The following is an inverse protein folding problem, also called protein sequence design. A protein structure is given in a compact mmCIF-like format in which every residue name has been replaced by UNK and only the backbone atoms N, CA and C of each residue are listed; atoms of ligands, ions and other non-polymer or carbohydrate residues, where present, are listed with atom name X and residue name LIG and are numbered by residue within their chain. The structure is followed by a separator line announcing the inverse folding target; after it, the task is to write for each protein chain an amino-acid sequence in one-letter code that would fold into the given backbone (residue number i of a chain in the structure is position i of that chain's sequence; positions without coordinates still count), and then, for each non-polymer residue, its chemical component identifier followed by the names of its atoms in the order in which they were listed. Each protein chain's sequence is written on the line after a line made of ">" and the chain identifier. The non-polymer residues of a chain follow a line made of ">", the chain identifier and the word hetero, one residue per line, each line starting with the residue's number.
data_IF_733701608984
#
_entry.id   IF_733701608984
#
_cell.length_a   1.000
_cell.length_b   1.000
_cell.length_c   1.000
_cell.angle_alpha   90.00
_cell.angle_beta   90.00
_cell.angle_gamma   90.00
#
_symmetry.space_group_name_H-M   'P 1'
#
loop_
_entity.id
_entity.type
_entity.pdbx_description
1 polymer ?
#
# COMPACT_ATOMS: atom_id res chain seq x y z
N UNK A 1 -28.89 8.63 -48.11
CA UNK A 1 -28.71 8.49 -46.76
C UNK A 1 -28.33 9.69 -45.90
N UNK A 2 -28.28 10.59 -45.95
CA UNK A 2 -28.24 12.51 -45.82
C UNK A 2 -27.77 13.11 -44.18
N UNK A 3 -26.85 13.02 -44.24
CA UNK A 3 -26.24 14.09 -43.12
C UNK A 3 -27.71 14.31 -41.92
N UNK A 4 -28.47 15.02 -42.52
CA UNK A 4 -30.12 15.89 -41.99
C UNK A 4 -30.80 14.47 -41.65
N UNK A 5 -31.04 13.45 -42.35
CA UNK A 5 -31.76 12.54 -41.48
C UNK A 5 -31.07 12.15 -40.36
N UNK A 6 -29.62 11.75 -40.09
CA UNK A 6 -28.86 11.52 -39.37
C UNK A 6 -29.08 12.56 -38.26
N UNK A 7 -29.18 13.09 -38.17
CA UNK A 7 -29.43 14.88 -37.10
C UNK A 7 -31.25 14.70 -36.81
N UNK A 8 -32.13 14.68 -37.48
CA UNK A 8 -33.13 14.64 -36.77
C UNK A 8 -33.52 13.65 -35.94
N UNK A 9 -33.18 12.31 -36.18
CA UNK A 9 -33.31 11.00 -35.57
C UNK A 9 -32.17 10.96 -34.17
N UNK A 10 -31.06 12.00 -34.13
CA UNK A 10 -30.66 12.88 -33.27
C UNK A 10 -31.26 13.64 -32.02
N UNK A 11 -32.26 14.51 -32.75
CA UNK A 11 -33.07 15.28 -32.18
C UNK A 11 -34.17 15.19 -31.42
N UNK A 12 -34.64 13.86 -32.13
CA UNK A 12 -35.93 13.08 -31.49
C UNK A 12 -35.69 12.44 -29.94
N UNK A 13 -34.80 12.01 -29.94
CA UNK A 13 -34.24 10.97 -28.94
C UNK A 13 -34.25 11.64 -27.80
N UNK A 14 -34.11 13.29 -27.72
CA UNK A 14 -33.68 14.26 -26.29
C UNK A 14 -34.87 14.76 -25.69
N UNK A 15 -35.95 14.18 -25.86
CA UNK A 15 -36.90 14.66 -25.22
C UNK A 15 -37.76 13.79 -25.05
N UNK A 16 -38.06 14.00 -23.37
CA UNK A 16 -38.77 13.20 -22.62
C UNK A 16 -38.64 11.58 -22.28
N UNK A 17 -37.88 11.05 -21.52
CA UNK A 17 -38.33 10.03 -20.48
C UNK A 17 -38.32 10.70 -18.93
N UNK A 18 -39.39 10.59 -18.43
CA UNK A 18 -39.12 10.88 -16.93
C UNK A 18 -39.43 10.18 -16.20
N UNK A 19 -38.33 9.71 -15.86
CA UNK A 19 -38.49 8.46 -14.97
C UNK A 19 -38.25 9.47 -12.98
N UNK A 20 -39.50 9.38 -12.26
CA UNK A 20 -39.48 9.95 -11.00
C UNK A 20 -38.96 8.54 -9.97
N UNK A 21 -37.74 8.28 -9.06
CA UNK A 21 -37.67 7.48 -8.40
C UNK A 21 -37.87 8.07 -6.73
N UNK A 22 -38.96 7.40 -6.93
CA UNK A 22 -39.43 8.42 -5.01
C UNK A 22 -39.21 6.81 -3.70
N UNK A 23 -37.85 6.96 -3.63
CA UNK A 23 -37.43 5.95 -2.59
C UNK A 23 -36.52 6.63 -1.92
N UNK A 24 -36.72 7.62 -0.92
CA UNK A 24 -36.18 8.13 -0.24
C UNK A 24 -36.20 7.29 1.34
N UNK A 25 -34.95 6.72 1.62
CA UNK A 25 -34.75 6.21 3.07
C UNK A 25 -33.44 6.60 3.17
N UNK A 26 -32.40 7.79 4.18
CA UNK A 26 -31.44 7.94 4.36
C UNK A 26 -31.17 7.44 5.68
N UNK A 27 -30.38 6.01 5.60
CA UNK A 27 -29.72 6.11 7.06
C UNK A 27 -28.20 6.08 6.86
N UNK A 28 -27.84 7.64 7.45
CA UNK A 28 -25.99 8.32 7.83
C UNK A 28 -25.66 7.07 9.10
N UNK A 29 -24.56 6.86 8.18
CA UNK A 29 -23.36 6.05 9.54
C UNK A 29 -21.72 6.95 9.48
N UNK A 30 -21.85 8.17 10.04
CA UNK A 30 -21.07 9.03 9.81
C UNK A 30 -19.79 8.67 10.54
N UNK A 31 -18.66 8.44 9.91
CA UNK A 31 -17.31 8.07 9.84
C UNK A 31 -16.23 9.24 9.30
N UNK A 32 -15.86 10.46 9.99
CA UNK A 32 -15.43 11.48 9.68
C UNK A 32 -13.83 11.21 9.06
N UNK A 33 -13.64 10.98 8.18
CA UNK A 33 -12.10 10.42 7.37
C UNK A 33 -11.42 11.98 7.23
N UNK A 34 -10.53 12.54 7.53
CA UNK A 34 -9.69 13.67 7.81
C UNK A 34 -8.91 13.37 6.45
N UNK A 35 -9.09 13.74 5.56
CA UNK A 35 -8.01 13.67 4.43
C UNK A 35 -6.55 14.45 4.35
N UNK A 36 -6.23 14.13 5.19
CA UNK A 36 -4.19 14.65 5.01
C UNK A 36 -4.22 14.67 3.79
N UNK A 37 -4.17 15.63 3.03
CA UNK A 37 -3.65 15.56 1.59
C UNK A 37 -2.02 16.18 1.51
N UNK A 38 -1.42 15.01 1.33
CA UNK A 38 0.13 15.25 1.70
C UNK A 38 0.97 16.01 -0.15
N UNK A 39 0.49 16.96 -0.40
CA UNK A 39 0.57 17.77 -1.71
C UNK A 39 1.93 18.11 -1.82
N UNK A 40 3.07 17.73 -2.06
CA UNK A 40 4.37 17.95 -1.61
C UNK A 40 5.15 18.49 -3.07
N UNK A 41 4.50 19.59 -3.61
CA UNK A 41 4.58 20.94 -4.03
C UNK A 41 5.20 22.19 -3.18
N UNK A 42 6.52 22.18 -3.52
CA UNK A 42 7.44 23.68 -3.17
C UNK A 42 7.87 24.23 -4.55
N UNK A 43 6.85 25.05 -4.61
CA UNK A 43 7.67 26.03 -5.49
C UNK A 43 8.78 26.85 -5.36
N UNK A 44 9.73 27.14 -6.46
CA UNK A 44 10.65 28.51 -6.35
C UNK A 44 10.20 29.57 -6.37
N UNK A 45 10.71 30.56 -5.35
CA UNK A 45 10.81 31.94 -6.09
C UNK A 45 11.54 33.03 -5.08
N UNK A 46 12.34 33.67 -5.70
CA UNK A 46 13.48 34.87 -5.19
C UNK A 46 12.63 35.91 -4.63
N UNK A 47 13.32 36.64 -3.74
CA UNK A 47 13.56 38.33 -4.32
C UNK A 47 14.96 38.78 -3.03
N UNK A 48 15.97 39.53 -3.77
CA UNK A 48 16.16 40.93 -3.15
C UNK A 48 15.97 41.65 -2.24
N UNK A 49 16.52 42.82 -1.61
CA UNK A 49 17.80 43.04 -2.05
C UNK A 49 18.24 43.60 -0.39
N UNK A 50 19.05 44.54 -0.28
CA UNK A 50 19.86 45.64 -1.28
C UNK A 50 21.24 45.94 -0.72
N UNK A 51 21.62 47.49 -0.71
CA UNK A 51 22.84 48.09 -1.04
C UNK A 51 23.35 48.47 0.92
N UNK A 52 24.73 48.43 0.36
CA UNK A 52 25.47 49.92 1.88
C UNK A 52 26.97 49.99 1.94
N UNK A 53 27.57 51.19 1.20
CA UNK A 53 28.60 51.37 1.06
C UNK A 53 29.50 51.68 2.84
N UNK A 54 30.86 51.63 2.65
CA UNK A 54 32.12 52.21 2.89
C UNK A 54 33.49 51.72 2.74
N UNK A 55 34.56 52.37 2.06
CA UNK A 55 35.73 52.10 1.70
C UNK A 55 36.32 52.74 2.06
N UNK A 56 37.91 52.60 2.60
CA UNK A 56 39.37 52.82 3.16
C UNK A 56 39.71 51.99 3.53
N UNK A 57 41.47 52.36 3.82
CA UNK A 57 41.78 52.35 2.55
C UNK A 57 43.44 51.78 2.71
N UNK A 58 44.34 52.31 1.58
CA UNK A 58 45.93 51.95 1.96
C UNK A 58 46.66 50.63 1.51
N UNK A 59 46.74 50.72 -0.02
CA UNK A 59 47.89 50.24 -1.09
C UNK A 59 48.76 49.70 -1.08
N UNK A 60 48.80 48.55 -1.73
CA UNK A 60 50.09 48.77 -2.46
C UNK A 60 50.19 47.79 -3.62
N UNK A 61 50.65 48.52 -4.72
CA UNK A 61 50.95 48.25 -6.01
C UNK A 61 52.03 47.06 -6.53
N UNK A 62 51.07 46.28 -7.18
CA UNK A 62 52.01 45.10 -8.54
C UNK A 62 50.92 44.74 -9.21
N UNK A 63 51.87 44.88 -10.57
CA UNK A 63 50.74 44.98 -11.95
C UNK A 63 51.02 43.72 -12.18
N UNK A 64 49.70 42.90 -12.61
CA UNK A 64 49.01 42.24 -13.26
C UNK A 64 49.75 40.95 -13.85
N UNK A 65 49.56 39.46 -12.79
CA UNK A 65 49.36 38.41 -14.18
C UNK A 65 48.21 37.91 -13.27
N UNK A 66 47.31 37.54 -14.69
CA UNK A 66 45.80 37.15 -14.01
C UNK A 66 45.32 36.16 -13.51
N UNK A 67 45.75 35.35 -12.28
CA UNK A 67 46.02 34.29 -11.66
C UNK A 67 44.83 34.10 -10.63
N UNK A 68 43.37 34.08 -11.89
CA UNK A 68 42.57 34.33 -10.92
C UNK A 68 41.82 32.97 -10.48
N UNK A 69 41.82 32.71 -8.76
CA UNK A 69 42.52 31.60 -8.01
C UNK A 69 41.30 30.94 -8.19
N UNK A 70 40.79 29.94 -9.09
CA UNK A 70 39.97 29.34 -9.46
C UNK A 70 39.18 28.52 -8.14
N UNK A 71 38.15 28.70 -7.53
CA UNK A 71 37.68 28.91 -6.02
C UNK A 71 37.31 27.33 -6.89
N UNK A 72 37.79 26.02 -6.49
CA UNK A 72 37.26 24.62 -6.56
C UNK A 72 35.66 24.56 -5.41
N UNK A 73 35.31 25.19 -4.68
CA UNK A 73 34.18 24.60 -3.94
C UNK A 73 33.04 25.58 -3.85
N UNK A 74 32.22 25.66 -3.19
CA UNK A 74 31.21 26.53 -3.30
C UNK A 74 31.16 26.52 -1.35
N UNK A 75 30.84 27.74 -0.80
CA UNK A 75 30.67 27.81 0.69
C UNK A 75 29.14 27.72 1.20
N UNK A 76 29.01 27.10 2.36
CA UNK A 76 27.98 27.36 2.89
C UNK A 76 27.21 28.19 3.58
N UNK A 77 26.09 28.41 3.63
CA UNK A 77 25.63 29.66 4.78
C UNK A 77 26.02 29.64 5.58
N UNK A 78 26.82 28.60 6.29
CA UNK A 78 27.64 28.87 7.95
C UNK A 78 28.77 29.43 8.16
N UNK A 79 29.51 29.58 6.14
CA UNK A 79 30.67 30.15 6.33
C UNK A 79 31.91 29.21 6.43
N UNK A 80 31.52 27.90 6.47
CA UNK A 80 32.40 26.50 7.18
C UNK A 80 32.25 25.67 6.23
N UNK A 81 31.27 25.19 5.89
CA UNK A 81 31.32 23.60 4.82
C UNK A 81 31.20 23.99 3.44
N UNK A 82 32.30 23.32 2.65
CA UNK A 82 32.99 23.27 1.49
C UNK A 82 32.77 22.64 1.25
N UNK A 83 31.87 22.96 -0.67
CA UNK A 83 31.70 21.89 -0.93
C UNK A 83 32.18 21.71 -2.93
N UNK A 84 32.99 21.09 -2.83
CA UNK A 84 33.97 20.86 -3.81
C UNK A 84 33.22 20.97 -5.21
N UNK A 85 33.46 21.22 -6.15
CA UNK A 85 32.91 21.81 -7.63
C UNK A 85 33.06 20.72 -8.13
N UNK A 86 34.03 19.96 -8.28
CA UNK A 86 35.34 19.15 -9.17
C UNK A 86 34.77 17.58 -7.80
N UNK A 87 34.21 16.57 -8.16
CA UNK A 87 34.35 14.98 -7.63
C UNK A 87 35.36 14.80 -6.95
N UNK A 88 35.99 13.75 -6.03
CA UNK A 88 37.19 14.08 -5.25
C UNK A 88 37.92 12.99 -6.28
N UNK A 89 39.06 13.50 -6.97
CA UNK A 89 40.13 13.11 -8.07
C UNK A 89 40.64 11.61 -7.74
N UNK A 90 40.46 11.42 -6.56
CA UNK A 90 40.86 9.80 -5.96
C UNK A 90 40.15 9.27 -5.19
N UNK A 91 39.36 7.66 -5.53
CA UNK A 91 38.67 7.00 -4.67
C UNK A 91 39.14 6.81 -3.11
N UNK A 92 39.36 7.95 -2.12
CA UNK A 92 39.55 7.66 -1.12
C UNK A 92 39.11 6.69 -0.52
N UNK A 93 40.37 6.12 0.60
CA UNK A 93 39.85 4.36 0.97
C UNK A 93 38.41 4.94 2.38
N UNK A 94 37.77 4.27 1.79
CA UNK A 94 36.49 4.46 2.54
C UNK A 94 37.22 4.63 4.00
N UNK A 95 36.53 5.28 5.25
CA UNK A 95 37.29 5.76 6.54
C UNK A 95 36.76 4.43 7.00
N UNK A 96 37.59 3.97 8.45
CA UNK A 96 37.52 2.93 8.98
C UNK A 96 36.58 2.99 9.82
N UNK A 97 35.39 3.73 9.94
CA UNK A 97 33.87 3.84 10.60
C UNK A 97 33.54 4.04 9.34
N UNK A 98 31.99 3.60 9.50
CA UNK A 98 31.04 3.10 8.31
C UNK A 98 31.32 2.34 6.69
N UNK A 99 32.24 1.53 7.69
CA UNK A 99 31.83 0.15 6.48
C UNK A 99 30.67 -0.71 6.10
N UNK A 100 29.89 -0.74 5.23
CA UNK A 100 28.49 -1.45 5.01
C UNK A 100 29.32 -3.08 4.91
N UNK A 101 29.48 -3.79 6.04
CA UNK A 101 29.89 -4.86 6.04
C UNK A 101 28.86 -5.96 5.94
N UNK A 102 27.45 -5.96 5.91
CA UNK A 102 25.97 -6.76 5.68
C UNK A 102 25.50 -5.85 4.10
N UNK A 103 25.90 -6.20 2.89
CA UNK A 103 24.68 -6.19 1.83
C UNK A 103 23.81 -5.94 2.03
N UNK A 104 22.63 -6.03 1.28
CA UNK A 104 21.36 -5.75 1.23
C UNK A 104 21.01 -7.16 0.81
N UNK A 105 20.03 -8.14 1.48
CA UNK A 105 19.58 -9.26 0.44
C UNK A 105 19.38 -10.40 1.30
N UNK A 106 18.69 -11.13 0.61
CA UNK A 106 18.07 -12.39 1.69
C UNK A 106 19.37 -12.97 2.86
N UNK A 107 18.30 -13.03 4.01
CA UNK A 107 19.27 -13.72 5.10
C UNK A 107 18.46 -15.08 5.39
N UNK A 108 19.40 -15.93 6.09
CA UNK A 108 19.58 -17.70 6.31
C UNK A 108 18.96 -18.56 5.26
N UNK A 109 18.20 -19.34 5.13
CA UNK A 109 17.38 -20.29 4.08
C UNK A 109 17.06 -19.35 3.49
N UNK A 110 15.86 -18.35 3.42
CA UNK A 110 15.86 -17.66 2.22
C UNK A 110 16.55 -17.13 0.79
N UNK A 111 17.78 -17.75 1.06
CA UNK A 111 18.94 -17.20 0.09
C UNK A 111 18.53 -18.40 -1.13
N UNK A 112 17.95 -19.69 -0.63
CA UNK A 112 18.17 -20.47 -1.82
C UNK A 112 16.54 -21.30 -2.55
N UNK A 113 15.46 -20.56 -1.63
CA UNK A 113 14.39 -20.50 -1.94
C UNK A 113 14.71 -19.80 -3.39
N UNK A 114 13.81 -20.41 -4.58
CA UNK A 114 12.60 -20.40 -5.83
C UNK A 114 11.83 -20.08 -6.31
N UNK A 115 11.26 -20.80 -5.27
CA UNK A 115 9.60 -21.11 -5.89
C UNK A 115 8.61 -19.58 -5.06
N UNK A 116 8.48 -19.10 -5.77
CA UNK A 116 6.88 -17.80 -4.81
C UNK A 116 6.00 -17.95 -4.06
N UNK A 117 6.00 -19.42 -4.13
CA UNK A 117 5.04 -19.83 -3.29
C UNK A 117 6.11 -20.92 -1.80
N UNK A 118 7.31 -21.22 -1.63
CA UNK A 118 7.92 -21.41 -0.59
C UNK A 118 8.21 -20.07 -0.05
N UNK A 119 8.70 -19.22 -0.87
CA UNK A 119 8.79 -17.23 -0.36
C UNK A 119 7.97 -17.10 -0.01
N UNK A 120 6.66 -17.52 -0.25
CA UNK A 120 5.02 -16.97 0.81
C UNK A 120 4.79 -17.78 1.73
N UNK A 121 5.65 -18.35 2.18
CA UNK A 121 5.34 -19.70 3.33
C UNK A 121 6.79 -19.65 4.18
N UNK A 122 7.22 -18.41 3.93
CA UNK A 122 7.90 -17.81 4.92
C UNK A 122 7.37 -16.67 5.91
N UNK A 123 6.17 -15.88 5.35
CA UNK A 123 5.68 -14.41 5.89
C UNK A 123 4.43 -15.54 6.71
N UNK A 124 3.48 -16.54 6.08
CA UNK A 124 2.57 -17.35 6.51
C UNK A 124 2.84 -18.94 6.44
N UNK A 125 3.05 -19.08 7.68
CA UNK A 125 3.90 -20.71 7.99
C UNK A 125 2.60 -21.60 8.34
N UNK A 126 3.14 -22.52 8.47
CA UNK A 126 1.89 -23.82 8.39
C UNK A 126 1.41 -23.66 9.76
N UNK A 127 2.21 -23.01 10.62
CA UNK A 127 1.36 -23.12 12.45
C UNK A 127 0.75 -21.73 12.00
N UNK A 128 0.87 -20.70 11.44
CA UNK A 128 0.12 -19.37 10.97
C UNK A 128 -1.55 -19.74 10.45
N UNK A 129 -1.37 -20.61 9.53
CA UNK A 129 -2.67 -21.11 9.06
C UNK A 129 -3.27 -21.75 9.67
N UNK A 130 -2.73 -22.85 10.32
CA UNK A 130 -3.43 -23.98 11.57
C UNK A 130 -3.86 -22.76 12.60
N UNK A 131 -3.61 -21.77 13.19
CA UNK A 131 -4.02 -20.88 13.69
C UNK A 131 -5.69 -20.57 13.63
N UNK A 132 -5.07 -19.65 12.06
CA UNK A 132 -6.13 -18.87 11.05
C UNK A 132 -7.26 -19.79 11.08
N UNK A 133 -7.18 -21.28 10.64
CA UNK A 133 -8.23 -21.86 10.19
C UNK A 133 -8.71 -22.22 11.60
N UNK A 134 -8.44 -22.91 12.76
CA UNK A 134 -8.64 -22.99 14.01
C UNK A 134 -9.98 -22.18 15.03
N UNK A 135 -9.20 -20.78 14.77
CA UNK A 135 -10.16 -19.50 15.28
C UNK A 135 -11.19 -19.28 14.54
N UNK A 136 -10.83 -19.41 13.17
CA UNK A 136 -12.40 -18.92 11.60
C UNK A 136 -13.03 -19.90 12.03
N UNK A 137 -12.64 -21.25 12.49
CA UNK A 137 -13.67 -22.43 12.57
C UNK A 137 -14.27 -22.10 14.14
N UNK A 138 -13.85 -21.60 15.09
CA UNK A 138 -14.59 -21.14 16.32
C UNK A 138 -15.19 -20.27 16.35
N UNK A 139 -14.84 -19.08 14.67
CA UNK A 139 -16.57 -18.34 14.28
C UNK A 139 -17.39 -19.21 13.69
N UNK A 140 -17.07 -19.93 12.71
CA UNK A 140 -18.03 -20.40 12.11
C UNK A 140 -19.11 -21.20 12.75
N UNK A 141 -18.96 -22.46 13.90
CA UNK A 141 -19.36 -22.34 14.61
C UNK A 141 -20.21 -21.45 15.92
N UNK A 142 -20.10 -20.44 16.24
CA UNK A 142 -20.61 -19.37 16.74
C UNK A 142 -22.08 -18.97 15.67
N UNK A 143 -21.90 -18.79 14.57
CA UNK A 143 -22.65 -18.62 13.77
C UNK A 143 -23.65 -19.76 12.54
N UNK A 144 -23.08 -20.60 12.88
CA UNK A 144 -23.80 -21.86 12.02
C UNK A 144 -25.45 -21.95 12.57
N UNK A 145 -25.94 -21.37 13.67
CA UNK A 145 -27.14 -21.49 13.83
C UNK A 145 -28.14 -20.55 13.08
N UNK A 146 -27.73 -19.44 12.32
CA UNK A 146 -28.30 -18.67 11.37
C UNK A 146 -28.41 -19.89 10.85
N UNK A 147 -28.64 -20.60 9.60
CA UNK A 147 -28.14 -21.08 8.71
C UNK A 147 -29.18 -22.28 8.72
N UNK A 148 -29.99 -22.20 7.55
CA UNK A 148 -30.83 -23.72 7.37
C UNK A 148 -29.98 -24.51 7.09
N UNK A 149 -29.04 -24.67 6.79
CA UNK A 149 -28.70 -26.30 5.93
C UNK A 149 -26.85 -26.29 6.23
N UNK A 150 -26.35 -26.93 7.23
CA UNK A 150 -25.30 -26.88 7.84
C UNK A 150 -24.53 -27.31 6.48
N UNK A 151 -24.69 -27.63 5.26
CA UNK A 151 -23.47 -27.45 4.13
C UNK A 151 -23.13 -26.30 4.07
N UNK A 152 -23.76 -25.39 4.04
CA UNK A 152 -23.78 -23.80 3.82
C UNK A 152 -22.82 -23.29 4.67
N UNK A 153 -22.40 -23.86 6.20
CA UNK A 153 -22.13 -23.24 7.09
C UNK A 153 -20.90 -24.28 7.83
N UNK A 154 -19.81 -25.09 6.72
CA UNK A 154 -18.92 -26.08 7.06
C UNK A 154 -17.35 -25.28 7.31
N UNK A 155 -17.04 -26.31 8.49
CA UNK A 155 -15.70 -26.16 8.78
C UNK A 155 -14.76 -25.70 7.55
N UNK A 156 -13.58 -24.71 8.07
CA UNK A 156 -12.32 -24.45 6.78
C UNK A 156 -11.52 -25.40 7.08
N UNK A 157 -10.59 -25.27 6.39
CA UNK A 157 -9.57 -25.81 6.38
C UNK A 157 -7.56 -24.88 6.38
N UNK A 158 -6.77 -25.63 6.34
CA UNK A 158 -5.58 -25.13 5.56
C UNK A 158 -5.46 -24.93 4.39
N UNK A 159 -5.51 -25.74 3.64
CA UNK A 159 -5.86 -25.06 2.02
C UNK A 159 -6.47 -24.48 1.31
N UNK A 160 -7.98 -24.58 1.91
CA UNK A 160 -9.25 -23.45 1.42
C UNK A 160 -8.83 -22.22 2.23
N UNK A 161 -7.98 -21.91 3.03
CA UNK A 161 -7.46 -20.41 3.80
C UNK A 161 -5.90 -20.03 2.73
N UNK A 162 -5.38 -21.07 2.28
CA UNK A 162 -4.61 -20.56 1.56
C UNK A 162 -5.04 -20.44 0.18
N UNK A 163 -5.94 -20.77 -0.18
CA UNK A 163 -6.35 -20.49 -1.31
C UNK A 163 -7.07 -19.21 -1.32
N UNK A 164 -8.04 -18.89 -0.52
CA UNK A 164 -8.68 -17.60 -0.23
C UNK A 164 -7.73 -16.37 0.05
N UNK A 165 -6.53 -16.97 0.30
CA UNK A 165 -5.82 -15.71 0.77
C UNK A 165 -4.85 -15.58 -0.71
N UNK A 166 -4.73 -16.29 -1.36
CA UNK A 166 -4.43 -16.69 -2.89
C UNK A 166 -5.18 -15.79 -3.98
N UNK A 167 -6.55 -15.78 -3.83
CA UNK A 167 -7.71 -14.93 -4.37
C UNK A 167 -7.51 -13.68 -4.37
N UNK A 168 -7.40 -13.37 -2.81
CA UNK A 168 -7.12 -12.05 -2.23
C UNK A 168 -6.12 -11.40 -2.90
N UNK A 169 -4.81 -12.03 -2.59
CA UNK A 169 -3.57 -11.88 -3.29
C UNK A 169 -3.23 -10.99 -4.64
N UNK A 170 -4.32 -12.34 -5.82
CA UNK A 170 -4.78 -12.39 -7.18
C UNK A 170 -5.49 -10.78 -7.41
N UNK A 171 -6.49 -10.71 -6.70
CA UNK A 171 -7.27 -9.55 -6.67
C UNK A 171 -6.37 -8.10 -6.57
N UNK A 172 -5.69 -8.12 -5.61
CA UNK A 172 -4.51 -6.84 -5.29
C UNK A 172 -3.61 -7.19 -6.66
N UNK A 173 -3.12 -7.97 -7.53
CA UNK A 173 -1.93 -7.82 -8.41
C UNK A 173 -2.97 -7.25 -9.48
N UNK A 174 -4.03 -8.03 -9.49
CA UNK A 174 -5.05 -7.43 -10.55
C UNK A 174 -5.78 -6.16 -10.57
N UNK A 175 -5.37 -4.78 -9.23
CA UNK A 175 -5.83 -3.80 -8.98
C UNK A 175 -7.00 -3.55 -8.74
N UNK A 176 -7.87 -4.99 -8.43
CA UNK A 176 -8.96 -4.98 -8.35
C UNK A 176 -10.05 -4.78 -6.98
N UNK A 177 -9.11 -3.98 -6.05
CA UNK A 177 -9.66 -4.14 -4.50
C UNK A 177 -10.49 -3.32 -4.20
N UNK A 178 -10.99 -2.78 -4.89
CA UNK A 178 -12.38 -1.59 -5.09
C UNK A 178 -13.52 -1.97 -6.07
N UNK A 179 -13.65 -3.35 -6.20
CA UNK A 179 -14.74 -3.98 -7.07
C UNK A 179 -15.31 -5.05 -6.12
N UNK A 180 -16.69 -4.88 -6.24
CA UNK A 180 -17.64 -5.98 -5.57
C UNK A 180 -17.11 -7.12 -5.52
N UNK A 181 -17.30 -7.48 -4.43
CA UNK A 181 -17.19 -9.25 -4.44
C UNK A 181 -17.87 -10.31 -5.19
N UNK A 182 -19.06 -9.55 -5.49
CA UNK A 182 -19.79 -10.11 -6.72
C UNK A 182 -19.45 -10.10 -8.17
N UNK A 183 -18.72 -9.16 -8.59
CA UNK A 183 -17.95 -8.99 -9.96
C UNK A 183 -16.97 -9.77 -9.95
N UNK A 184 -16.06 -10.06 -8.85
CA UNK A 184 -14.97 -11.03 -8.83
C UNK A 184 -15.54 -12.95 -8.97
N UNK A 185 -16.86 -12.49 -9.16
CA UNK A 185 -17.53 -13.82 -9.76
C UNK A 185 -18.52 -14.15 -10.46
N UNK A 186 -18.60 -12.79 -11.22
CA UNK A 186 -19.25 -13.00 -12.36
C UNK A 186 -18.41 -14.05 -13.49
N UNK A 187 -19.71 -14.32 -14.77
CA UNK A 187 -20.00 -15.46 -15.78
C UNK A 187 -19.32 -14.91 -17.23
N UNK A 188 -19.90 -13.28 -17.47
CA UNK A 188 -20.12 -12.31 -18.65
C UNK A 188 -19.01 -12.72 -18.96
N UNK A 189 -17.45 -13.35 -18.92
CA UNK A 189 -16.11 -13.11 -19.62
C UNK A 189 -15.32 -11.76 -19.10
N UNK A 190 -15.86 -10.85 -18.42
CA UNK A 190 -15.40 -10.07 -17.75
C UNK A 190 -14.88 -10.09 -16.35
N UNK A 191 -14.92 -11.28 -16.07
CA UNK A 191 -14.09 -11.88 -14.43
C UNK A 191 -13.37 -13.15 -14.50
N UNK A 192 -12.09 -12.71 -13.93
CA UNK A 192 -10.91 -14.17 -14.28
C UNK A 192 -11.38 -15.37 -13.54
N UNK A 193 -11.69 -16.17 -14.26
CA UNK A 193 -12.48 -17.39 -14.28
C UNK A 193 -11.41 -18.24 -12.59
N UNK A 194 -10.60 -18.11 -12.25
CA UNK A 194 -9.63 -18.74 -11.11
C UNK A 194 -11.05 -18.26 -9.96
N UNK A 195 -11.15 -16.93 -10.12
CA UNK A 195 -12.07 -16.98 -8.38
C UNK A 195 -13.65 -18.25 -8.58
N UNK A 196 -13.99 -18.08 -9.49
CA UNK A 196 -15.11 -19.33 -9.61
C UNK A 196 -14.79 -20.72 -9.35
N UNK A 197 -13.44 -21.05 -10.20
CA UNK A 197 -12.69 -22.40 -10.03
C UNK A 197 -11.69 -22.58 -8.79
N UNK A 198 -11.68 -21.74 -8.24
CA UNK A 198 -10.89 -21.87 -6.45
C UNK A 198 -12.24 -21.88 -5.70
N UNK A 199 -13.14 -20.95 -6.01
CA UNK A 199 -14.37 -21.93 -5.04
C UNK A 199 -15.92 -20.84 -5.09
N UNK A 200 -16.89 -21.38 -4.51
CA UNK A 200 -18.34 -20.06 -4.72
C UNK A 200 -17.83 -19.04 -3.94
N UNK A 201 -18.72 -18.04 -4.81
CA UNK A 201 -18.91 -16.90 -3.92
C UNK A 201 -19.68 -16.75 -2.75
N UNK A 202 -20.24 -17.64 -2.62
CA UNK A 202 -21.41 -18.07 -1.28
C UNK A 202 -19.84 -18.32 -0.08
N UNK A 203 -18.75 -19.14 -0.78
CA UNK A 203 -17.74 -19.61 0.55
C UNK A 203 -16.76 -18.55 0.77
N UNK A 204 -16.33 -17.76 -0.43
CA UNK A 204 -15.47 -16.81 -0.49
C UNK A 204 -16.15 -15.70 0.86
N UNK A 205 -17.31 -15.37 0.56
CA UNK A 205 -17.91 -14.19 1.43
C UNK A 205 -17.89 -14.55 2.70
N UNK A 206 -18.44 -16.10 3.08
CA UNK A 206 -18.16 -16.64 4.05
C UNK A 206 -17.39 -16.52 4.98
N UNK A 207 -16.07 -16.96 4.45
CA UNK A 207 -14.89 -17.63 4.81
C UNK A 207 -14.46 -15.98 5.04
N UNK A 208 -14.50 -14.79 4.44
CA UNK A 208 -14.12 -13.55 4.75
C UNK A 208 -15.12 -12.52 5.85
N UNK A 209 -15.94 -13.16 6.08
CA UNK A 209 -16.97 -12.37 7.03
C UNK A 209 -16.62 -13.41 8.50
N UNK A 210 -15.98 -14.78 7.79
CA UNK A 210 -15.31 -15.33 9.56
C UNK A 210 -13.73 -15.57 10.10
N UNK A 211 -13.31 -15.23 8.83
CA UNK A 211 -12.06 -14.79 9.52
C UNK A 211 -11.43 -14.19 10.25
N UNK A 212 -10.61 -15.28 11.18
CA UNK A 212 -10.08 -14.67 12.79
C UNK A 212 -8.96 -15.01 13.49
N UNK A 213 -8.17 -14.29 13.94
CA UNK A 213 -6.64 -14.16 13.80
C UNK A 213 -6.70 -14.74 15.27
N UNK A 214 -7.58 -14.49 16.73
CA UNK A 214 -7.07 -14.81 18.00
C UNK A 214 -8.72 -15.60 18.16
N UNK A 215 -8.61 -15.92 19.77
CA UNK A 215 -9.80 -16.68 20.27
C UNK A 215 -10.35 -15.58 21.26
N UNK A 216 -11.66 -15.26 20.41
CA UNK A 216 -12.60 -14.42 21.27
C UNK A 216 -13.24 -14.57 22.61
N UNK A 217 -12.45 -16.03 22.97
CA UNK A 217 -12.65 -15.96 24.31
C UNK A 217 -12.23 -15.45 25.27
N UNK A 218 -10.39 -15.49 24.96
CA UNK A 218 -9.71 -14.47 25.95
C UNK A 218 -9.65 -13.28 25.28
N UNK A 219 -10.27 -12.77 23.97
CA UNK A 219 -9.91 -11.32 23.94
C UNK A 219 -10.22 -10.28 24.45
N UNK A 220 -11.07 -10.13 25.60
CA UNK A 220 -11.81 -9.48 26.67
C UNK A 220 -10.41 -9.20 27.70
N UNK A 221 -9.99 -10.31 28.26
CA UNK A 221 -8.50 -9.93 28.98
C UNK A 221 -7.42 -9.56 28.05
N UNK A 222 -7.21 -9.68 26.92
CA UNK A 222 -6.46 -9.45 25.66
C UNK A 222 -6.35 -7.68 25.70
N UNK A 223 -7.60 -7.51 25.24
CA UNK A 223 -7.99 -6.15 24.83
C UNK A 223 -7.48 -5.04 26.68
N UNK A 224 -7.57 -5.64 27.28
CA UNK A 224 -7.80 -4.47 28.89
C UNK A 224 -5.66 -4.29 28.59
N UNK A 225 -5.32 -4.88 28.55
CA UNK A 225 -3.77 -4.89 28.06
C UNK A 225 -2.91 -3.78 27.08
N UNK A 226 -3.63 -4.81 26.03
CA UNK A 226 -3.33 -3.80 24.37
C UNK A 226 -4.10 -4.17 23.38
N UNK A 227 -4.27 -3.20 22.92
CA UNK A 227 -5.88 -2.37 21.89
C UNK A 227 -5.64 -3.43 20.31
N UNK A 228 -3.86 -4.09 20.15
CA UNK A 228 -3.45 -5.26 19.30
C UNK A 228 -3.71 -6.17 19.35
N UNK A 229 -4.41 -6.61 20.48
CA UNK A 229 -4.38 -8.24 20.69
C UNK A 229 -5.39 -9.27 19.87
N UNK A 230 -6.26 -8.46 19.15
CA UNK A 230 -7.40 -9.58 17.99
C UNK A 230 -6.16 -10.11 16.71
N UNK A 231 -4.97 -9.35 16.68
CA UNK A 231 -4.12 -10.02 15.49
C UNK A 231 -2.50 -10.05 16.30
N UNK A 232 -2.33 -9.31 17.43
CA UNK A 232 -1.24 -9.87 17.93
C UNK A 232 -0.24 -10.97 17.81
N UNK A 233 -1.01 -12.28 17.74
CA UNK A 233 0.11 -13.48 17.33
C UNK A 233 0.63 -13.30 16.11
N UNK A 234 -0.75 -13.06 15.04
CA UNK A 234 0.07 -12.97 13.72
C UNK A 234 1.08 -11.99 13.62
N UNK A 235 0.38 -10.78 14.42
CA UNK A 235 1.70 -9.67 14.27
C UNK A 235 2.76 -9.77 14.37
N UNK A 236 3.44 -10.60 15.23
CA UNK A 236 4.99 -10.84 16.15
C UNK A 236 5.29 -12.22 15.15
N UNK A 237 4.30 -13.09 14.53
CA UNK A 237 5.10 -14.03 13.92
C UNK A 237 5.96 -13.68 12.63
N UNK A 238 4.80 -12.35 11.62
CA UNK A 238 5.25 -12.07 10.80
C UNK A 238 6.37 -11.15 10.88
N UNK A 239 7.14 -10.64 11.51
CA UNK A 239 7.70 -9.14 12.16
C UNK A 239 8.85 -9.95 12.79
N UNK A 240 9.35 -11.27 13.39
CA UNK A 240 10.53 -12.08 13.98
C UNK A 240 11.81 -12.31 13.13
#
# INVERSE_FOLDING_TARGET
>A
MDENQIRLMLEEENSDSNYKDENDSEVEDFVEIQEDNYNSEQEDNSEQEQEGQSAEESNSQVESEDHQTYINYYLGKDRHTRWNKTPASNPVRRRARNIVTQLPGAKGGAKYLREPGEIWRLFFTEDVIDRMAKYTNGQIKRISSQFIREKDCTKTNEIELEALLGLLLFAGVRKNCRLNAKDLFKTDGSSPEIFRLTMSWNRFYLLLRCLRFDDKDTRVVGASVDKLAPIRELFEEIIA
#
